data_IF_832022880665
#
_entry.id   IF_832022880665
#
_cell.length_a   1.000
_cell.length_b   1.000
_cell.length_c   1.000
_cell.angle_alpha   90.00
_cell.angle_beta   90.00
_cell.angle_gamma   90.00
#
_symmetry.space_group_name_H-M   'P 1'
#
loop_
_entity.id
_entity.type
_entity.pdbx_description
1 polymer ?
#
# COMPACT_ATOMS: atom_id res chain seq x y z
N UNK A 1 16.37 -25.77 -77.44
CA UNK A 1 16.02 -24.36 -77.40
C UNK A 1 15.20 -23.75 -77.19
N UNK A 2 15.38 -22.38 -76.31
CA UNK A 2 14.72 -21.41 -75.43
C UNK A 2 12.75 -21.88 -75.08
N UNK A 3 12.66 -21.65 -73.65
CA UNK A 3 12.90 -20.78 -72.74
C UNK A 3 11.97 -20.20 -73.62
N UNK A 4 10.51 -19.65 -73.36
CA UNK A 4 10.61 -18.72 -72.30
C UNK A 4 8.50 -18.61 -71.91
N UNK A 5 7.71 -18.48 -70.71
CA UNK A 5 6.27 -18.39 -71.28
C UNK A 5 5.82 -19.02 -70.63
N UNK A 6 5.67 -19.40 -68.98
CA UNK A 6 4.26 -19.26 -67.74
C UNK A 6 4.45 -19.82 -66.89
N UNK A 7 4.75 -19.16 -65.63
CA UNK A 7 4.06 -18.93 -64.47
C UNK A 7 4.12 -17.86 -63.66
N UNK A 8 2.83 -16.87 -63.35
CA UNK A 8 2.56 -16.39 -62.27
C UNK A 8 1.93 -17.28 -61.36
N UNK A 9 3.15 -17.49 -60.04
CA UNK A 9 2.48 -17.30 -58.71
C UNK A 9 3.76 -17.70 -57.63
N UNK A 10 3.61 -17.19 -56.95
CA UNK A 10 4.98 -17.27 -55.63
C UNK A 10 5.99 -17.23 -55.41
N UNK A 11 6.52 -16.47 -54.31
CA UNK A 11 8.04 -16.31 -53.37
C UNK A 11 9.14 -16.07 -53.66
N UNK A 12 9.37 -15.11 -53.17
CA UNK A 12 10.51 -14.25 -51.96
C UNK A 12 10.41 -13.76 -51.53
N UNK A 13 11.08 -13.78 -50.14
CA UNK A 13 11.39 -12.98 -49.06
C UNK A 13 12.19 -12.30 -49.45
N UNK A 14 12.33 -11.02 -48.37
CA UNK A 14 13.70 -10.80 -48.13
C UNK A 14 14.90 -9.71 -49.11
N UNK A 15 14.68 -8.81 -49.12
CA UNK A 15 15.97 -7.85 -49.24
C UNK A 15 15.84 -6.64 -47.64
N UNK A 16 16.84 -7.12 -47.20
CA UNK A 16 17.13 -6.18 -46.05
C UNK A 16 18.07 -5.49 -46.63
N UNK A 17 18.18 -4.24 -45.84
CA UNK A 17 19.73 -3.82 -45.76
C UNK A 17 20.18 -3.70 -47.26
N UNK A 18 20.46 -1.99 -47.48
CA UNK A 18 21.70 -1.18 -47.50
C UNK A 18 21.35 0.75 -48.12
N UNK A 19 20.90 1.28 -47.23
CA UNK A 19 20.85 2.78 -47.14
C UNK A 19 21.51 2.99 -45.88
N UNK A 20 22.65 3.25 -44.97
CA UNK A 20 22.50 4.58 -43.99
C UNK A 20 24.29 4.01 -44.69
N UNK A 21 25.00 5.04 -45.53
CA UNK A 21 26.32 5.38 -45.69
C UNK A 21 26.42 6.29 -46.82
N UNK A 22 25.74 7.32 -46.79
CA UNK A 22 26.88 8.71 -47.46
C UNK A 22 26.10 10.06 -47.02
N UNK A 23 26.45 10.89 -45.96
CA UNK A 23 26.60 12.09 -46.33
C UNK A 23 25.31 13.09 -46.41
N UNK A 24 25.39 13.79 -45.05
CA UNK A 24 24.53 14.75 -44.23
C UNK A 24 23.59 15.75 -45.36
N UNK A 25 21.99 14.55 -45.36
CA UNK A 25 21.39 15.38 -45.75
C UNK A 25 20.46 16.22 -44.51
N UNK A 26 20.98 17.91 -44.48
CA UNK A 26 20.46 18.13 -43.99
C UNK A 26 19.22 18.12 -43.11
N UNK A 27 19.29 17.77 -41.52
CA UNK A 27 18.54 17.73 -40.22
C UNK A 27 18.02 19.42 -40.69
N UNK A 28 17.10 19.79 -41.06
CA UNK A 28 16.17 20.95 -41.18
C UNK A 28 15.47 20.09 -40.34
N UNK A 29 14.72 20.54 -39.48
CA UNK A 29 13.96 20.46 -38.21
C UNK A 29 12.50 20.88 -39.71
N UNK A 30 11.99 19.80 -39.75
CA UNK A 30 10.67 20.01 -40.38
C UNK A 30 10.02 20.81 -38.96
N UNK A 31 9.39 22.12 -39.69
CA UNK A 31 8.93 22.46 -38.30
C UNK A 31 7.63 22.00 -38.91
N UNK A 32 6.75 20.80 -38.33
CA UNK A 32 5.16 20.11 -38.23
C UNK A 32 4.49 21.53 -38.45
N UNK A 33 3.81 21.86 -38.94
CA UNK A 33 2.57 22.69 -38.94
C UNK A 33 2.11 22.37 -38.00
N UNK A 34 2.12 22.57 -36.56
CA UNK A 34 1.16 22.31 -35.48
C UNK A 34 -0.63 22.50 -35.89
N UNK A 35 -0.48 21.18 -35.85
CA UNK A 35 -1.84 20.49 -36.20
C UNK A 35 -2.91 21.28 -36.21
N UNK A 36 -3.61 21.69 -36.02
CA UNK A 36 -5.20 22.58 -35.61
C UNK A 36 -5.71 21.33 -34.96
N UNK A 37 -5.78 21.11 -34.07
CA UNK A 37 -6.75 20.28 -33.19
C UNK A 37 -8.39 21.30 -32.58
N UNK A 38 -8.96 20.89 -32.69
CA UNK A 38 -10.21 21.68 -32.44
C UNK A 38 -10.81 20.45 -32.07
N UNK A 39 -12.03 21.56 -31.04
CA UNK A 39 -13.05 20.27 -30.02
C UNK A 39 -13.91 19.34 -30.63
N UNK A 40 -13.70 17.94 -30.01
CA UNK A 40 -14.06 16.87 -30.85
C UNK A 40 -13.18 16.24 -31.55
N UNK A 41 -12.03 16.65 -32.00
CA UNK A 41 -11.18 15.95 -32.59
C UNK A 41 -10.63 14.49 -31.66
N UNK A 42 -10.42 13.64 -32.67
CA UNK A 42 -10.03 12.58 -32.19
C UNK A 42 -8.10 12.73 -32.57
N UNK A 43 -7.48 12.40 -31.79
CA UNK A 43 -5.70 12.80 -31.61
C UNK A 43 -5.18 11.67 -31.24
N UNK A 44 -3.88 11.09 -31.87
CA UNK A 44 -3.00 10.00 -31.37
C UNK A 44 -1.17 10.40 -31.71
N UNK A 45 -0.26 9.84 -30.60
CA UNK A 45 0.60 10.13 -31.27
C UNK A 45 1.22 9.43 -32.18
N UNK A 46 1.92 9.47 -32.86
CA UNK A 46 2.43 8.51 -33.96
C UNK A 46 2.76 7.10 -33.15
N UNK A 47 3.28 5.99 -33.75
CA UNK A 47 3.35 4.65 -33.13
C UNK A 47 2.52 4.55 -32.01
N UNK A 48 2.08 5.04 -31.35
CA UNK A 48 1.08 4.36 -30.17
C UNK A 48 -0.27 3.73 -30.44
N UNK A 49 -1.17 3.15 -29.91
CA UNK A 49 -2.51 2.54 -29.56
C UNK A 49 -3.41 3.55 -29.80
N UNK A 50 -3.16 4.21 -28.47
CA UNK A 50 -3.92 4.99 -27.24
C UNK A 50 -4.56 6.04 -28.53
N UNK A 51 -6.01 6.53 -28.51
CA UNK A 51 -6.72 7.31 -29.12
C UNK A 51 -7.37 8.47 -28.49
N UNK A 52 -7.20 9.71 -28.22
CA UNK A 52 -7.49 10.46 -27.32
C UNK A 52 -9.08 11.45 -28.06
N UNK A 53 -9.98 11.79 -27.48
CA UNK A 53 -10.47 13.28 -27.68
C UNK A 53 -10.42 14.30 -27.00
N UNK A 54 -10.72 15.16 -28.05
CA UNK A 54 -10.13 16.91 -27.20
C UNK A 54 -11.44 17.14 -27.08
N UNK A 55 -10.89 18.02 -25.56
CA UNK A 55 -12.86 19.27 -25.38
C UNK A 55 -11.56 20.61 -25.04
N UNK A 56 -12.29 21.46 -25.02
CA UNK A 56 -12.33 22.75 -24.68
C UNK A 56 -13.47 23.23 -23.91
N UNK A 57 -13.00 24.10 -22.71
CA UNK A 57 -13.79 25.12 -21.83
C UNK A 57 -13.40 26.17 -21.59
N UNK A 58 -13.63 27.24 -22.22
CA UNK A 58 -12.80 28.98 -22.68
C UNK A 58 -11.58 28.46 -22.92
N UNK A 59 -10.70 28.62 -22.07
CA UNK A 59 -9.34 28.72 -22.28
C UNK A 59 -8.59 27.37 -21.68
N UNK A 60 -9.02 26.55 -21.15
CA UNK A 60 -8.70 24.87 -20.84
C UNK A 60 -9.26 23.98 -21.78
N UNK A 61 -7.79 23.50 -21.82
CA UNK A 61 -7.35 22.04 -23.07
C UNK A 61 -7.65 20.72 -22.44
N UNK A 62 -8.97 19.58 -22.56
CA UNK A 62 -8.63 18.63 -22.30
C UNK A 62 -8.88 17.23 -23.31
N UNK A 63 -7.82 16.11 -22.98
CA UNK A 63 -8.03 14.72 -23.24
C UNK A 63 -8.97 13.86 -22.81
N UNK A 64 -9.48 12.90 -23.41
CA UNK A 64 -9.72 11.71 -22.64
C UNK A 64 -9.79 10.93 -23.63
N UNK A 65 -9.00 9.35 -22.74
CA UNK A 65 -8.65 8.15 -23.51
C UNK A 65 -10.05 8.18 -24.36
N UNK A 66 -9.59 7.27 -25.56
CA UNK A 66 -11.03 6.37 -26.03
C UNK A 66 -10.44 4.65 -25.70
N UNK A 67 -11.42 4.12 -24.91
CA UNK A 67 -10.38 2.39 -24.27
C UNK A 67 -10.12 2.14 -25.06
N UNK A 68 -10.86 1.26 -25.47
CA UNK A 68 -11.11 0.53 -27.16
C UNK A 68 -11.77 0.98 -27.96
N UNK A 69 -11.65 -0.42 -29.56
CA UNK A 69 -12.28 -0.08 -30.51
C UNK A 69 -13.70 -0.22 -30.30
N UNK A 70 -14.30 -1.11 -30.00
CA UNK A 70 -15.26 -1.12 -29.53
C UNK A 70 -16.59 0.22 -28.65
N UNK A 71 -15.28 0.68 -27.82
CA UNK A 71 -16.06 2.07 -27.29
C UNK A 71 -15.91 2.95 -28.60
N UNK A 72 -14.91 3.07 -29.59
CA UNK A 72 -14.32 3.81 -30.25
C UNK A 72 -15.89 3.84 -31.43
N UNK A 73 -15.88 2.93 -31.88
CA UNK A 73 -17.00 2.45 -33.05
C UNK A 73 -18.45 2.58 -32.37
N UNK A 74 -18.71 2.37 -30.65
CA UNK A 74 -20.15 2.69 -30.51
C UNK A 74 -20.37 4.14 -30.56
N UNK A 75 -19.57 5.27 -30.98
CA UNK A 75 -19.77 6.54 -31.26
C UNK A 75 -20.12 7.29 -32.77
N UNK A 76 -21.19 6.68 -33.44
CA UNK A 76 -21.70 6.83 -34.79
C UNK A 76 -20.79 8.12 -35.69
N UNK A 77 -20.50 8.90 -34.71
CA UNK A 77 -20.02 10.02 -35.37
C UNK A 77 -18.68 10.40 -35.51
N UNK A 78 -17.89 9.07 -35.19
CA UNK A 78 -16.64 9.32 -34.86
C UNK A 78 -15.64 8.48 -36.13
N UNK A 79 -14.86 8.41 -36.74
CA UNK A 79 -14.26 7.73 -38.10
C UNK A 79 -12.57 7.55 -37.69
N UNK A 80 -12.36 6.70 -37.73
CA UNK A 80 -10.84 6.25 -38.04
C UNK A 80 -9.98 6.67 -38.88
N UNK A 81 -10.69 7.25 -39.91
CA UNK A 81 -9.89 8.27 -40.79
C UNK A 81 -9.45 9.35 -40.51
N UNK A 82 -10.44 9.76 -39.44
CA UNK A 82 -10.43 11.53 -38.96
C UNK A 82 -9.40 11.39 -37.82
N UNK A 83 -8.73 10.59 -37.41
CA UNK A 83 -7.49 10.28 -36.42
C UNK A 83 -6.63 11.05 -36.82
N UNK A 84 -6.41 12.32 -36.03
CA UNK A 84 -5.25 13.08 -36.46
C UNK A 84 -4.00 12.80 -35.82
N UNK A 85 -3.06 12.69 -37.11
CA UNK A 85 -1.28 12.15 -35.85
C UNK A 85 -1.06 13.98 -35.43
N UNK A 86 -0.57 13.98 -33.93
CA UNK A 86 0.18 14.82 -33.43
C UNK A 86 1.41 14.60 -32.56
N UNK A 87 2.15 15.81 -32.54
CA UNK A 87 3.43 15.12 -31.77
C UNK A 87 2.78 15.04 -30.07
N UNK A 88 3.92 14.58 -29.41
CA UNK A 88 3.77 14.43 -27.68
C UNK A 88 3.61 15.89 -27.54
N UNK A 89 4.75 17.17 -27.58
CA UNK A 89 4.33 18.20 -27.43
C UNK A 89 2.79 18.74 -27.44
N UNK A 90 2.54 18.59 -28.51
CA UNK A 90 1.19 19.28 -28.82
C UNK A 90 -0.08 18.24 -27.87
N UNK A 91 0.20 16.83 -27.91
CA UNK A 91 -0.69 16.18 -26.45
C UNK A 91 -0.49 16.15 -25.49
N UNK A 92 0.21 16.60 -24.95
CA UNK A 92 0.81 17.32 -23.61
C UNK A 92 0.57 18.47 -23.58
N UNK A 93 0.05 19.67 -24.03
CA UNK A 93 -0.62 20.36 -23.92
C UNK A 93 -2.20 20.37 -23.19
N UNK A 94 -2.47 19.41 -23.55
CA UNK A 94 -4.23 18.93 -23.02
C UNK A 94 -3.79 18.35 -21.64
N UNK A 95 -4.94 18.53 -20.80
CA UNK A 95 -4.48 18.18 -19.30
C UNK A 95 -5.59 17.15 -19.84
N UNK A 96 -5.05 15.36 -19.17
CA UNK A 96 -5.69 14.08 -19.26
C UNK A 96 -6.86 14.09 -18.66
N UNK A 97 -8.20 14.10 -18.71
CA UNK A 97 -9.31 13.95 -18.18
C UNK A 97 -9.88 12.60 -17.85
N UNK A 98 -9.97 12.13 -16.84
CA UNK A 98 -10.46 10.47 -16.61
C UNK A 98 -12.00 11.07 -15.66
N UNK A 99 -12.21 11.90 -15.44
CA UNK A 99 -13.96 12.21 -15.27
C UNK A 99 -14.95 11.94 -16.42
N UNK A 100 -16.06 11.15 -15.86
CA UNK A 100 -16.96 11.14 -16.96
C UNK A 100 -18.54 11.30 -16.45
N UNK A 101 -19.56 11.63 -16.91
CA UNK A 101 -20.93 11.13 -17.25
C UNK A 101 -21.60 10.84 -17.92
N UNK A 102 -22.26 9.58 -18.08
CA UNK A 102 -23.00 8.85 -19.15
C UNK A 102 -24.05 9.97 -19.49
N UNK A 103 -24.86 9.69 -20.86
CA UNK A 103 -25.89 10.57 -20.87
C UNK A 103 -26.99 9.91 -20.12
N UNK A 104 -27.80 11.32 -19.40
CA UNK A 104 -28.79 10.26 -18.91
C UNK A 104 -28.66 10.31 -17.24
N UNK A 105 -27.60 9.62 -17.12
CA UNK A 105 -27.17 9.42 -15.61
C UNK A 105 -27.02 10.80 -15.00
N UNK A 106 -27.00 10.68 -13.44
CA UNK A 106 -26.58 11.74 -12.48
C UNK A 106 -25.27 11.11 -12.06
N UNK A 107 -24.58 10.21 -11.88
CA UNK A 107 -23.26 9.92 -11.46
C UNK A 107 -21.96 10.57 -12.56
N UNK A 108 -21.37 10.79 -11.90
CA UNK A 108 -19.95 11.35 -12.36
C UNK A 108 -19.11 10.18 -11.87
N UNK A 109 -18.02 9.25 -13.06
CA UNK A 109 -17.53 8.41 -12.51
C UNK A 109 -16.02 9.33 -12.85
N UNK A 110 -14.84 8.38 -11.98
CA UNK A 110 -13.57 8.39 -12.90
C UNK A 110 -13.04 6.87 -13.01
N UNK A 111 -12.50 7.32 -14.27
CA UNK A 111 -11.86 6.19 -14.91
C UNK A 111 -10.54 5.63 -14.66
N UNK A 112 -10.07 4.49 -14.16
CA UNK A 112 -9.23 3.87 -14.22
C UNK A 112 -8.93 3.21 -15.17
N UNK A 113 -8.10 3.14 -16.80
CA UNK A 113 -7.74 2.04 -17.73
C UNK A 113 -6.84 1.16 -17.13
N UNK A 114 -6.99 0.20 -17.71
CA UNK A 114 -5.92 -0.73 -17.67
C UNK A 114 -5.70 -1.70 -19.10
N UNK A 115 -5.01 -1.30 -20.04
CA UNK A 115 -5.44 -1.41 -22.07
C UNK A 115 -6.61 -1.29 -22.02
N UNK A 116 -7.23 -2.15 -22.89
CA UNK A 116 -8.49 -2.02 -23.33
C UNK A 116 -9.50 -2.62 -22.35
N UNK A 117 -9.49 -2.56 -21.09
CA UNK A 117 -10.20 -2.54 -20.18
C UNK A 117 -10.18 -1.95 -18.78
N UNK A 118 -10.82 -1.29 -17.57
CA UNK A 118 -10.86 -0.69 -16.50
C UNK A 118 -11.71 -0.98 -15.57
N UNK A 119 -11.29 0.02 -14.72
CA UNK A 119 -12.58 0.63 -13.67
C UNK A 119 -13.45 1.62 -13.74
N UNK A 120 -14.15 1.62 -13.31
CA UNK A 120 -15.10 2.96 -12.92
C UNK A 120 -15.48 3.40 -11.49
N UNK A 121 -15.49 4.31 -10.93
CA UNK A 121 -15.47 4.77 -9.56
C UNK A 121 -16.17 5.78 -9.25
N UNK A 122 -17.55 5.98 -8.99
CA UNK A 122 -18.80 6.81 -8.20
C UNK A 122 -17.91 8.19 -8.01
N UNK A 123 -17.66 9.15 -7.98
CA UNK A 123 -17.64 10.09 -7.27
C UNK A 123 -18.61 10.94 -6.79
N UNK A 124 -18.71 10.09 -5.91
CA UNK A 124 -20.09 10.02 -4.78
C UNK A 124 -19.73 11.43 -3.66
N UNK A 125 -19.93 12.33 -4.24
CA UNK A 125 -19.78 13.48 -3.48
C UNK A 125 -20.00 14.71 -3.69
N UNK A 126 -20.48 15.34 -2.80
CA UNK A 126 -21.37 17.12 -3.12
C UNK A 126 -20.54 17.83 -3.91
N UNK A 127 -21.19 19.18 -4.45
CA UNK A 127 -20.52 19.50 -5.48
C UNK A 127 -19.65 20.67 -4.96
N UNK A 128 -19.83 21.03 -3.80
CA UNK A 128 -18.37 21.63 -2.45
C UNK A 128 -17.70 20.96 -2.28
N UNK A 129 -17.14 19.18 -2.12
CA UNK A 129 -16.86 18.27 -1.90
C UNK A 129 -16.03 18.09 -2.98
N UNK A 130 -16.53 17.68 -4.12
CA UNK A 130 -16.07 17.83 -5.99
C UNK A 130 -14.63 18.74 -5.98
N UNK A 131 -15.36 20.38 -5.73
CA UNK A 131 -14.73 21.41 -5.88
C UNK A 131 -13.39 21.30 -5.20
N UNK A 132 -13.95 21.27 -3.60
CA UNK A 132 -12.85 21.19 -2.52
C UNK A 132 -11.45 19.86 -2.77
N UNK A 133 -11.94 18.62 -3.62
CA UNK A 133 -11.23 17.50 -3.56
C UNK A 133 -9.94 18.01 -5.15
N UNK A 134 -10.05 18.82 -5.08
CA UNK A 134 -9.37 19.51 -6.59
C UNK A 134 -10.22 19.16 -7.58
N UNK A 135 -11.27 18.63 -7.84
CA UNK A 135 -11.48 17.81 -9.73
C UNK A 135 -11.94 19.41 -9.87
N UNK A 136 -11.82 19.45 -11.08
CA UNK A 136 -12.53 20.01 -12.36
C UNK A 136 -13.65 19.70 -13.08
N UNK A 137 -14.37 20.82 -12.41
CA UNK A 137 -16.25 20.47 -13.50
C UNK A 137 -15.92 20.43 -14.62
N UNK A 138 -15.04 21.55 -15.33
CA UNK A 138 -14.73 21.37 -17.32
C UNK A 138 -13.95 20.20 -17.56
N UNK A 139 -13.56 19.22 -16.57
CA UNK A 139 -12.69 18.43 -17.28
C UNK A 139 -13.36 17.49 -17.21
N UNK A 140 -14.78 17.59 -17.11
CA UNK A 140 -16.19 16.20 -16.90
C UNK A 140 -16.35 15.83 -18.53
N UNK A 141 -16.35 15.07 -19.00
CA UNK A 141 -17.19 14.17 -20.65
C UNK A 141 -17.79 13.77 -20.97
N UNK A 142 -18.87 14.32 -21.18
CA UNK A 142 -20.25 13.17 -21.11
C UNK A 142 -20.03 12.29 -22.63
N UNK A 143 -20.53 11.11 -21.66
CA UNK A 143 -20.17 9.80 -22.46
C UNK A 143 -21.05 8.91 -22.95
N UNK A 144 -21.69 8.01 -23.59
CA UNK A 144 -22.28 6.81 -24.02
C UNK A 144 -22.39 5.95 -22.94
N UNK A 145 -23.36 4.90 -22.98
CA UNK A 145 -23.48 3.72 -22.07
C UNK A 145 -22.60 2.75 -22.16
N UNK A 146 -22.00 3.03 -23.84
CA UNK A 146 -21.55 1.56 -24.25
C UNK A 146 -19.92 1.92 -23.34
N UNK A 147 -19.46 2.93 -23.65
CA UNK A 147 -18.06 3.57 -23.38
C UNK A 147 -18.11 3.54 -21.39
N UNK A 148 -19.01 3.97 -20.99
CA UNK A 148 -19.14 3.73 -19.29
C UNK A 148 -19.24 2.25 -19.16
N UNK A 149 -19.95 1.41 -20.22
CA UNK A 149 -20.11 -0.28 -19.26
C UNK A 149 -18.95 -1.18 -19.75
N UNK A 150 -18.54 -0.39 -20.66
CA UNK A 150 -16.74 -0.96 -20.89
C UNK A 150 -15.58 -0.78 -19.52
N UNK A 151 -16.49 -0.13 -18.56
CA UNK A 151 -15.50 0.03 -17.78
C UNK A 151 -16.35 -0.98 -16.36
N UNK A 152 -15.57 -1.76 -15.32
CA UNK A 152 -15.98 -2.38 -14.38
C UNK A 152 -16.42 -1.66 -13.14
N UNK A 153 -17.54 -1.94 -12.55
CA UNK A 153 -17.79 -1.10 -11.26
C UNK A 153 -16.62 -1.53 -10.05
N UNK A 154 -15.58 0.04 -10.00
CA UNK A 154 -14.89 0.12 -8.92
C UNK A 154 -15.56 0.60 -7.10
N UNK A 155 -14.72 0.72 -6.41
CA UNK A 155 -15.00 1.16 -5.05
C UNK A 155 -15.55 2.77 -5.25
N UNK A 156 -16.43 3.35 -4.93
CA UNK A 156 -17.14 4.81 -5.52
C UNK A 156 -15.84 5.80 -4.50
N UNK A 157 -15.76 6.77 -4.68
CA UNK A 157 -14.74 8.12 -4.42
C UNK A 157 -15.82 8.83 -3.80
N UNK A 158 -15.91 8.63 -2.17
CA UNK A 158 -16.85 9.88 -1.61
C UNK A 158 -15.51 10.67 -1.33
N UNK A 159 -16.37 11.51 -1.31
CA UNK A 159 -15.24 13.28 -0.85
C UNK A 159 -15.65 12.75 0.54
N UNK A 160 -14.39 13.24 1.23
CA UNK A 160 -14.60 12.71 2.54
C UNK A 160 -15.61 13.68 3.56
N UNK A 161 -16.82 13.25 3.71
CA UNK A 161 -18.12 13.05 3.93
C UNK A 161 -18.87 11.68 3.83
N UNK A 162 -18.90 10.87 4.81
CA UNK A 162 -19.81 9.64 4.20
C UNK A 162 -20.67 9.57 5.08
N UNK A 163 -21.82 10.14 4.96
CA UNK A 163 -22.91 10.33 5.26
C UNK A 163 -23.64 9.03 4.29
N UNK A 164 -24.20 7.73 4.94
CA UNK A 164 -24.77 6.68 3.94
C UNK A 164 -26.22 7.24 5.68
N UNK A 165 -27.40 7.20 4.87
CA UNK A 165 -28.62 7.02 5.74
C UNK A 165 -28.82 5.63 6.49
N UNK A 166 -28.60 5.30 7.37
CA UNK A 166 -29.07 4.50 8.24
C UNK A 166 -29.30 4.10 9.77
N UNK A 167 -30.23 4.93 10.53
CA UNK A 167 -30.63 4.85 11.80
C UNK A 167 -29.71 5.51 12.70
N UNK A 168 -29.88 6.86 13.54
CA UNK A 168 -29.04 7.44 14.48
C UNK A 168 -28.34 6.46 15.85
N UNK A 169 -27.48 5.58 15.67
CA UNK A 169 -26.54 5.89 16.70
C UNK A 169 -25.53 6.98 16.69
N UNK A 170 -24.75 7.80 17.79
CA UNK A 170 -24.16 8.87 17.42
C UNK A 170 -23.02 8.11 17.17
N UNK A 171 -22.48 7.99 15.79
CA UNK A 171 -21.21 8.29 15.02
C UNK A 171 -20.54 9.14 15.27
N UNK A 172 -19.10 9.04 16.14
CA UNK A 172 -18.51 9.81 16.83
C UNK A 172 -17.32 10.86 15.87
N UNK A 173 -16.82 11.68 15.79
CA UNK A 173 -16.09 12.67 14.62
C UNK A 173 -14.28 11.98 15.22
N UNK A 174 -13.72 11.33 14.42
CA UNK A 174 -12.23 11.05 13.84
C UNK A 174 -11.31 12.43 13.06
N UNK A 175 -10.73 12.82 14.25
CA UNK A 175 -9.71 13.93 13.94
C UNK A 175 -8.43 12.58 13.24
N UNK A 176 -7.75 12.84 12.12
CA UNK A 176 -6.60 12.07 11.50
C UNK A 176 -5.63 12.71 11.01
N UNK A 177 -4.06 13.11 11.26
CA UNK A 177 -3.16 14.03 11.53
C UNK A 177 -1.54 13.54 11.66
N UNK A 178 -0.81 14.06 10.84
CA UNK A 178 0.69 13.23 11.00
C UNK A 178 0.71 13.55 12.29
N UNK A 179 1.90 12.76 12.90
CA UNK A 179 2.38 13.59 14.26
C UNK A 179 3.13 14.04 14.19
N UNK A 180 3.64 14.98 15.37
CA UNK A 180 4.52 16.11 15.38
C UNK A 180 6.05 15.17 15.46
N UNK A 181 6.08 14.13 15.73
CA UNK A 181 7.29 13.50 15.91
C UNK A 181 7.47 12.27 15.05
N UNK A 182 6.61 12.07 13.65
CA UNK A 182 6.67 11.08 13.23
C UNK A 182 8.42 11.12 12.32
N UNK A 183 8.42 9.80 12.19
CA UNK A 183 10.08 9.69 12.14
C UNK A 183 10.77 10.78 10.85
N UNK A 184 12.11 10.99 11.37
CA UNK A 184 12.89 12.26 10.45
C UNK A 184 13.50 11.60 9.05
N UNK A 185 14.05 11.57 8.19
CA UNK A 185 14.40 11.13 7.15
C UNK A 185 15.67 10.48 7.36
N UNK A 186 15.67 9.46 7.28
CA UNK A 186 17.12 8.33 7.70
C UNK A 186 16.97 7.25 6.85
N UNK A 187 17.97 6.17 7.36
CA UNK A 187 17.96 4.74 6.46
C UNK A 187 17.16 3.90 6.82
N UNK A 188 16.79 2.72 5.68
CA UNK A 188 16.40 1.77 5.98
C UNK A 188 17.53 0.60 5.35
N UNK A 189 17.62 -0.05 6.28
CA UNK A 189 18.82 -0.93 6.40
C UNK A 189 18.26 -2.69 6.30
N UNK A 190 19.04 -3.47 5.84
CA UNK A 190 19.24 -5.04 5.55
C UNK A 190 18.56 -5.56 6.82
N UNK A 191 17.34 -6.27 6.55
CA UNK A 191 17.12 -7.44 7.81
C UNK A 191 16.28 -6.43 8.82
N UNK A 192 16.27 -4.88 8.84
CA UNK A 192 15.64 -4.46 9.44
C UNK A 192 14.19 -4.71 9.69
N UNK A 193 13.47 -4.65 11.39
CA UNK A 193 12.20 -4.81 11.05
C UNK A 193 11.80 -4.25 11.58
N UNK A 194 10.80 -3.66 11.33
CA UNK A 194 9.76 -2.17 11.76
C UNK A 194 10.03 -0.93 11.53
N UNK A 195 10.92 -0.48 10.48
CA UNK A 195 12.02 0.04 9.88
C UNK A 195 10.28 1.86 10.15
N UNK A 196 10.66 2.67 10.86
CA UNK A 196 9.34 2.95 11.02
C UNK A 196 9.07 4.64 10.16
N UNK A 197 8.20 4.59 9.26
CA UNK A 197 7.99 5.54 8.24
C UNK A 197 6.92 6.52 8.46
N UNK A 198 5.89 6.57 9.18
CA UNK A 198 4.99 7.69 9.16
C UNK A 198 4.10 7.29 10.27
N UNK A 199 4.03 8.13 11.25
CA UNK A 199 3.56 7.96 12.62
C UNK A 199 2.35 9.23 12.16
N UNK A 200 1.29 8.23 13.19
CA UNK A 200 0.08 9.55 12.77
C UNK A 200 -0.97 9.26 14.08
N UNK A 201 -1.59 10.39 14.37
CA UNK A 201 -2.49 10.22 15.36
C UNK A 201 -4.06 10.50 15.08
N UNK A 202 -4.78 9.43 15.53
CA UNK A 202 -6.14 9.45 15.52
C UNK A 202 -6.69 10.18 17.21
N UNK A 203 -7.71 10.98 16.88
CA UNK A 203 -8.18 11.86 17.85
C UNK A 203 -9.74 11.55 17.80
N UNK A 204 -10.45 11.11 19.06
CA UNK A 204 -11.46 10.69 18.75
C UNK A 204 -12.11 12.28 19.40
N UNK A 205 -13.47 12.39 18.83
CA UNK A 205 -14.25 13.25 19.75
C UNK A 205 -14.83 12.90 20.83
N UNK A 206 -15.97 13.68 21.08
CA UNK A 206 -16.57 12.83 22.43
C UNK A 206 -17.16 11.41 22.65
N UNK A 207 -17.45 10.34 21.43
CA UNK A 207 -17.77 9.48 21.83
C UNK A 207 -16.63 7.99 21.09
N UNK A 208 -16.60 7.22 21.59
CA UNK A 208 -15.43 6.05 20.70
C UNK A 208 -15.51 6.18 19.52
N UNK A 209 -14.66 5.83 18.33
CA UNK A 209 -14.26 5.52 17.46
C UNK A 209 -14.10 4.13 16.93
N UNK A 210 -14.86 3.54 16.26
CA UNK A 210 -14.01 2.34 15.64
C UNK A 210 -13.39 2.60 14.26
N UNK A 211 -12.39 2.55 14.20
CA UNK A 211 -11.89 1.80 13.00
C UNK A 211 -11.40 0.81 12.03
N UNK A 212 -12.08 0.34 11.45
CA UNK A 212 -12.16 -0.94 10.66
C UNK A 212 -11.08 -1.53 9.78
N UNK A 213 -10.68 -0.92 9.42
CA UNK A 213 -9.29 -0.82 8.15
C UNK A 213 -8.55 0.55 7.83
N UNK A 214 -7.03 0.30 8.04
CA UNK A 214 -6.27 1.00 7.47
C UNK A 214 -5.75 1.03 6.11
N UNK A 215 -5.58 1.87 5.12
CA UNK A 215 -4.39 1.99 4.00
C UNK A 215 -3.67 2.11 3.77
N UNK A 216 -2.92 1.81 3.49
CA UNK A 216 -1.23 2.62 3.22
C UNK A 216 -0.56 2.32 1.89
N UNK A 217 0.17 2.90 1.36
CA UNK A 217 0.60 3.43 0.08
C UNK A 217 2.29 3.78 0.45
N UNK A 218 2.52 2.93 -0.72
CA UNK A 218 4.12 3.59 -0.59
C UNK A 218 4.57 4.41 -1.46
N UNK A 219 5.42 5.41 -1.11
CA UNK A 219 5.40 6.50 -2.31
C UNK A 219 6.50 7.00 -1.99
N UNK A 220 7.10 7.94 -3.16
CA UNK A 220 8.46 8.37 -3.32
C UNK A 220 9.28 7.48 -4.44
N UNK A 221 10.71 7.66 -5.04
CA UNK A 221 11.24 7.09 -5.89
C UNK A 221 11.81 5.95 -5.28
N UNK A 222 11.40 4.78 -4.74
CA UNK A 222 11.30 2.95 -4.62
C UNK A 222 10.91 2.26 -5.15
N UNK A 223 11.30 0.97 -5.56
CA UNK A 223 10.78 -0.13 -5.92
C UNK A 223 10.03 -1.24 -4.47
N UNK A 224 8.88 -1.43 -4.79
CA UNK A 224 7.94 -1.88 -3.92
C UNK A 224 8.99 -2.97 -3.44
N UNK A 225 10.05 -3.86 -3.80
CA UNK A 225 10.54 -5.29 -3.63
C UNK A 225 11.55 -4.39 -2.72
N UNK A 226 12.00 -3.35 -2.28
CA UNK A 226 12.73 -2.74 -1.50
C UNK A 226 12.53 -3.02 0.28
N UNK A 227 10.59 -3.27 0.05
CA UNK A 227 10.03 -3.16 1.45
C UNK A 227 9.82 -5.18 1.35
N UNK A 228 10.08 -5.39 2.56
CA UNK A 228 9.24 -7.06 2.72
C UNK A 228 7.75 -6.92 2.81
N UNK A 229 7.77 -6.52 3.78
CA UNK A 229 6.10 -6.34 4.36
C UNK A 229 6.04 -4.67 4.67
N UNK A 230 4.62 -4.54 5.08
CA UNK A 230 4.49 -3.63 6.21
C UNK A 230 3.83 -3.56 6.74
N UNK A 231 3.10 -3.05 8.25
CA UNK A 231 3.32 -3.54 9.75
C UNK A 231 2.81 -1.98 9.77
N UNK A 232 1.39 -2.11 10.81
CA UNK A 232 1.07 -1.14 11.87
C UNK A 232 1.41 -1.69 13.26
N UNK A 233 1.97 -0.30 13.95
CA UNK A 233 2.68 -0.73 15.05
C UNK A 233 1.63 0.20 16.21
N UNK A 234 1.44 -0.14 17.38
CA UNK A 234 0.66 0.65 18.07
C UNK A 234 1.80 1.65 19.16
N UNK A 235 1.92 2.65 18.97
CA UNK A 235 2.53 3.09 19.71
C UNK A 235 2.81 2.97 21.38
N UNK A 236 1.79 2.67 21.75
CA UNK A 236 1.15 2.81 23.25
C UNK A 236 1.72 1.55 23.56
N UNK A 237 1.48 0.28 23.31
CA UNK A 237 2.28 -0.73 23.43
C UNK A 237 3.56 -1.68 22.71
N UNK A 238 3.79 -0.61 21.94
CA UNK A 238 5.13 -1.10 21.25
C UNK A 238 4.42 -2.48 20.29
N UNK A 239 3.30 -3.02 20.09
CA UNK A 239 2.52 -4.23 19.77
C UNK A 239 2.05 -4.07 18.02
N UNK A 240 2.72 -4.99 17.04
CA UNK A 240 1.88 -4.70 15.91
C UNK A 240 0.19 -4.98 15.84
N UNK A 241 -0.38 -4.29 15.31
CA UNK A 241 -1.55 -4.42 15.00
C UNK A 241 -1.88 -5.51 13.74
N UNK A 242 -2.71 -6.36 13.52
CA UNK A 242 -2.49 -7.33 12.74
C UNK A 242 -1.77 -7.78 12.38
N UNK A 243 -2.19 -8.20 10.78
CA UNK A 243 -0.78 -9.21 9.90
C UNK A 243 0.64 -8.42 9.35
N UNK A 244 1.25 -8.52 9.07
CA UNK A 244 2.27 -8.02 7.78
C UNK A 244 1.42 -7.94 6.55
N UNK A 245 1.82 -7.27 5.70
CA UNK A 245 0.70 -6.61 4.38
C UNK A 245 2.23 -6.59 3.29
N UNK A 246 2.05 -6.93 2.21
CA UNK A 246 2.76 -7.19 1.46
C UNK A 246 2.08 -6.34 0.34
N UNK A 247 2.80 -4.95 -0.24
CA UNK A 247 2.24 -4.28 -1.07
C UNK A 247 1.93 -4.69 -2.71
N UNK A 248 0.69 -4.34 -3.08
CA UNK A 248 0.22 -5.15 -4.59
C UNK A 248 0.26 -3.87 -5.31
N UNK A 249 -0.17 -4.43 -6.47
CA UNK A 249 0.76 -3.90 -7.49
C UNK A 249 0.06 -2.19 -8.13
N UNK A 250 -0.51 -1.77 -6.84
CA UNK A 250 -1.34 -0.13 -6.34
C UNK A 250 -0.09 0.43 -5.37
N UNK A 251 0.82 -0.32 -4.94
CA UNK A 251 1.62 -0.19 -4.32
C UNK A 251 1.35 0.35 -2.73
N UNK A 252 -0.12 -0.46 -2.44
CA UNK A 252 -0.44 -0.80 -1.32
C UNK A 252 -0.71 -1.84 -0.52
N UNK A 253 -0.84 -1.47 0.80
CA UNK A 253 -1.33 -2.44 1.62
C UNK A 253 -2.65 -1.66 2.75
N UNK A 254 -3.74 -2.94 2.82
CA UNK A 254 -4.94 -2.98 3.74
C UNK A 254 -4.40 -4.09 4.91
N UNK A 255 -4.76 -2.88 5.95
CA UNK A 255 -5.08 -3.65 7.33
C UNK A 255 -6.19 -3.89 8.06
N UNK A 256 -6.86 -4.56 7.79
CA UNK A 256 -8.20 -5.12 8.10
C UNK A 256 -8.20 -5.64 9.71
N UNK A 257 -8.15 -4.64 10.78
CA UNK A 257 -8.00 -4.80 12.27
C UNK A 257 -9.44 -4.02 12.84
N UNK A 258 -9.74 -4.26 13.64
CA UNK A 258 -10.85 -3.40 14.64
C UNK A 258 -9.74 -2.57 15.43
N UNK A 259 -9.61 -1.57 15.52
CA UNK A 259 -9.20 -0.05 16.29
C UNK A 259 -9.88 0.30 17.32
N UNK A 260 -9.94 0.35 18.19
CA UNK A 260 -10.81 1.54 19.48
C UNK A 260 -10.11 2.53 19.66
N UNK A 261 -10.77 3.63 19.05
CA UNK A 261 -9.83 4.98 19.49
C UNK A 261 -11.13 5.91 20.72
N UNK A 262 -10.72 5.67 22.03
CA UNK A 262 -11.56 6.07 23.26
C UNK A 262 -11.99 7.83 23.10
N UNK A 263 -13.49 7.67 23.14
CA UNK A 263 -13.74 9.26 23.57
C UNK A 263 -13.00 10.47 24.23
N UNK A 264 -12.58 11.23 23.52
CA UNK A 264 -11.92 12.45 23.97
C UNK A 264 -10.15 12.23 24.11
N UNK A 265 -9.90 10.67 23.17
CA UNK A 265 -8.59 10.47 23.25
C UNK A 265 -7.19 10.56 22.08
N UNK A 266 -6.61 11.04 22.34
CA UNK A 266 -5.70 10.03 20.83
C UNK A 266 -4.84 9.21 20.51
N UNK A 267 -4.51 8.18 19.70
CA UNK A 267 -3.88 7.10 19.86
C UNK A 267 -2.90 7.27 18.67
N UNK A 268 -1.95 6.64 18.96
CA UNK A 268 -0.57 7.07 18.08
C UNK A 268 -0.57 5.61 17.56
N UNK A 269 -0.49 5.66 16.13
CA UNK A 269 -0.09 4.08 14.89
C UNK A 269 1.36 4.82 14.13
N UNK A 270 2.09 3.69 14.01
CA UNK A 270 3.23 4.01 13.21
C UNK A 270 3.04 2.83 11.75
N UNK A 271 3.09 3.73 10.64
CA UNK A 271 3.43 2.44 9.17
C UNK A 271 4.96 2.59 9.60
N UNK A 272 4.85 1.03 9.81
CA UNK A 272 6.73 0.69 9.46
C UNK A 272 6.74 -0.03 8.66
N UNK A 273 8.12 -0.89 7.82
CA UNK A 273 8.20 -1.94 7.10
C UNK A 273 9.24 -2.81 7.63
N UNK A 274 9.23 -4.08 7.34
CA UNK A 274 10.42 -4.96 7.45
C UNK A 274 10.92 -5.18 6.56
N UNK A 275 12.32 -4.71 6.01
CA UNK A 275 12.65 -4.78 5.23
C UNK A 275 13.79 -5.95 4.41
N UNK A 276 13.90 -6.26 3.28
CA UNK A 276 14.42 -7.50 2.54
C UNK A 276 15.99 -7.85 3.31
N UNK A 277 16.03 -9.09 3.51
CA UNK A 277 17.61 -9.84 3.50
C UNK A 277 18.63 -9.22 2.19
N UNK A 278 18.00 -8.46 1.41
CA UNK A 278 19.12 -8.14 0.54
C UNK A 278 18.50 -7.34 -0.63
N UNK A 279 19.00 -5.99 0.14
CA UNK A 279 19.02 -4.84 -0.66
C UNK A 279 19.80 -4.13 -1.79
N UNK A 280 20.95 -4.35 -2.35
CA UNK A 280 21.66 -4.10 -3.31
C UNK A 280 21.31 -3.14 -4.69
N UNK A 281 20.23 -4.12 -4.97
CA UNK A 281 19.63 -3.61 -6.06
C UNK A 281 18.39 -2.26 -5.91
N UNK A 282 18.42 -2.14 -4.47
CA UNK A 282 17.31 -0.89 -4.44
C UNK A 282 17.93 -0.03 -3.33
N UNK A 283 19.27 -0.31 -2.97
CA UNK A 283 20.38 0.90 -2.52
C UNK A 283 20.65 2.21 -3.23
N UNK A 284 20.22 3.32 -2.06
CA UNK A 284 20.34 4.28 -2.69
C UNK A 284 18.70 5.31 -2.97
N UNK A 285 17.50 4.23 -3.11
CA UNK A 285 16.37 4.84 -3.02
C UNK A 285 15.71 4.80 -1.82
N UNK A 286 14.21 5.94 -2.35
CA UNK A 286 14.01 6.53 -1.23
C UNK A 286 12.73 6.05 -0.98
N UNK A 287 12.18 5.52 -0.20
CA UNK A 287 10.93 4.79 0.02
C UNK A 287 10.25 5.39 1.32
N UNK A 288 9.24 5.82 1.03
CA UNK A 288 8.06 6.39 2.10
C UNK A 288 6.68 5.66 2.03
N UNK A 289 6.23 5.57 3.38
CA UNK A 289 4.51 5.72 3.57
C UNK A 289 3.58 5.97 3.62
N UNK A 290 2.43 6.13 3.24
CA UNK A 290 1.71 7.38 3.01
C UNK A 290 0.50 6.85 4.03
N UNK A 291 -0.29 7.14 4.97
CA UNK A 291 -1.63 6.67 5.10
C UNK A 291 -2.03 7.04 3.70
N UNK A 292 -3.45 6.63 3.37
CA UNK A 292 -4.32 7.03 2.19
C UNK A 292 -5.80 6.72 2.64
N UNK A 293 -6.35 6.01 3.70
CA UNK A 293 -7.29 5.76 3.77
C UNK A 293 -7.61 4.98 5.26
N UNK A 294 -8.77 5.52 5.87
CA UNK A 294 -9.20 4.55 7.07
C UNK A 294 -10.76 4.41 6.97
N UNK A 295 -11.18 2.71 7.26
CA UNK A 295 -12.28 2.54 6.98
C UNK A 295 -12.78 2.94 8.53
N UNK A 296 -14.07 3.46 8.62
CA UNK A 296 -14.73 3.78 10.07
C UNK A 296 -16.31 4.48 9.78
N UNK A 297 -17.27 4.15 10.12
CA UNK A 297 -18.45 4.88 10.20
C UNK A 297 -18.74 6.35 11.06
N UNK A 298 -17.57 6.51 11.73
CA UNK A 298 -17.29 7.99 12.41
C UNK A 298 -17.32 8.93 11.27
N UNK A 299 -17.37 10.32 11.52
CA UNK A 299 -16.82 11.30 10.74
C UNK A 299 -15.37 11.88 10.75
N UNK A 300 -14.77 11.16 9.23
CA UNK A 300 -13.18 12.03 9.53
C UNK A 300 -12.99 13.11 9.51
N UNK A 301 -12.16 14.12 9.85
CA UNK A 301 -11.59 14.99 9.72
C UNK A 301 -10.38 15.20 9.22
N UNK A 302 -9.64 15.82 8.67
CA UNK A 302 -8.08 15.49 8.24
C UNK A 302 -7.80 15.48 6.99
N UNK A 303 -6.48 16.08 6.54
CA UNK A 303 -6.23 15.69 5.05
C UNK A 303 -5.50 14.76 4.95
N UNK A 304 -5.82 13.33 3.56
CA UNK A 304 -5.46 12.01 3.41
C UNK A 304 -5.00 12.57 1.86
N UNK A 305 -3.55 11.91 1.59
CA UNK A 305 -2.66 11.49 2.19
C UNK A 305 -2.32 11.58 3.52
N UNK A 306 -1.39 11.22 4.54
CA UNK A 306 -0.94 11.82 5.24
C UNK A 306 0.74 11.09 5.17
N UNK A 307 1.81 11.91 4.72
CA UNK A 307 2.89 11.11 4.24
C UNK A 307 4.17 10.98 5.14
N UNK A 308 4.92 10.38 5.80
CA UNK A 308 6.13 11.12 6.62
C UNK A 308 6.85 11.11 5.81
N UNK A 309 8.63 11.13 6.26
CA UNK A 309 9.68 11.56 5.59
C UNK A 309 10.20 10.16 5.11
N UNK A 310 10.80 10.34 3.89
CA UNK A 310 11.30 9.38 3.04
C UNK A 310 12.68 8.56 3.85
N UNK A 311 12.70 7.35 3.71
CA UNK A 311 13.64 6.64 4.55
C UNK A 311 14.67 5.94 3.34
N UNK A 312 15.80 6.37 3.00
CA UNK A 312 17.15 6.01 2.06
C UNK A 312 17.37 4.72 2.60
N UNK A 313 17.15 3.79 1.31
CA UNK A 313 17.47 2.30 1.62
C UNK A 313 19.18 2.29 1.19
N UNK A 314 19.65 1.29 2.44
CA UNK A 314 21.08 1.10 2.45
C UNK A 314 21.08 -0.40 2.61
N UNK A 315 22.12 -1.00 1.68
CA UNK A 315 22.52 -2.38 1.35
C UNK A 315 24.03 -2.78 2.01
N UNK A 316 24.88 -1.98 2.62
CA UNK A 316 25.83 -2.21 3.80
C UNK A 316 26.16 -2.08 4.67
N UNK A 317 25.17 -1.89 5.45
CA UNK A 317 25.22 -1.66 6.63
C UNK A 317 24.47 -2.72 7.31
N UNK A 318 25.34 -3.93 8.21
CA UNK A 318 24.89 -4.62 8.82
C UNK A 318 24.52 -4.21 10.27
N UNK A 319 23.04 -4.99 10.98
CA UNK A 319 22.83 -5.02 12.26
C UNK A 319 22.92 -5.93 12.73
N UNK A 320 22.53 -5.89 14.13
CA UNK A 320 22.49 -7.06 15.27
C UNK A 320 21.12 -8.11 14.45
N UNK A 321 21.49 -9.41 14.48
CA UNK A 321 20.01 -10.37 14.22
C UNK A 321 20.12 -11.27 15.39
N UNK A 322 18.57 -11.53 15.49
CA UNK A 322 18.02 -12.20 16.54
C UNK A 322 16.97 -13.38 16.33
N UNK A 323 17.62 -15.11 16.75
CA UNK A 323 16.83 -15.62 15.72
C UNK A 323 16.11 -16.48 17.26
N UNK A 324 14.88 -17.13 17.04
CA UNK A 324 14.34 -18.24 18.41
C UNK A 324 14.07 -19.48 17.63
N UNK A 325 14.25 -20.69 18.54
CA UNK A 325 13.92 -21.84 18.03
C UNK A 325 13.47 -22.53 19.62
N UNK A 326 12.85 -23.47 19.35
CA UNK A 326 12.48 -24.25 20.48
C UNK A 326 13.18 -24.82 21.33
N UNK A 327 13.44 -24.26 22.51
CA UNK A 327 14.68 -24.91 23.63
C UNK A 327 15.13 -26.52 23.50
N UNK A 328 15.77 -26.83 24.29
CA UNK A 328 16.52 -28.34 24.69
C UNK A 328 15.48 -28.80 25.99
N UNK A 329 14.75 -27.64 26.51
CA UNK A 329 14.09 -28.07 28.23
C UNK A 329 12.39 -27.55 27.32
N UNK A 330 12.26 -27.52 26.10
CA UNK A 330 10.92 -27.38 25.65
C UNK A 330 9.91 -28.97 25.95
N UNK A 331 8.84 -28.68 26.34
CA UNK A 331 8.64 -30.28 26.87
C UNK A 331 7.16 -30.19 25.31
N UNK A 332 7.41 -31.95 25.27
CA UNK A 332 6.36 -32.33 24.02
C UNK A 332 4.56 -32.51 24.79
N UNK A 333 4.01 -31.84 24.56
CA UNK A 333 2.76 -32.28 24.63
C UNK A 333 2.87 -33.67 25.68
N UNK A 334 1.87 -33.42 27.11
CA UNK A 334 2.04 -34.32 28.00
C UNK A 334 0.96 -34.32 29.32
N UNK A 335 0.75 -35.44 30.05
CA UNK A 335 -0.62 -35.46 30.84
C UNK A 335 0.16 -35.30 32.11
N UNK A 336 -0.11 -34.32 32.82
CA UNK A 336 0.61 -34.07 34.33
C UNK A 336 -0.91 -34.31 35.04
N UNK A 337 -0.46 -34.36 36.58
CA UNK A 337 -1.07 -34.56 38.05
C UNK A 337 -1.80 -33.52 38.11
N UNK A 338 -3.33 -32.74 38.76
CA UNK A 338 -3.35 -31.45 39.11
C UNK A 338 -2.53 -31.88 40.45
N UNK A 339 -2.11 -30.26 41.14
CA UNK A 339 -1.12 -30.47 42.02
C UNK A 339 0.49 -30.63 41.92
N UNK A 340 0.63 -30.55 40.66
CA UNK A 340 2.27 -30.67 39.87
C UNK A 340 2.79 -29.43 40.12
N UNK A 341 3.99 -29.10 40.91
CA UNK A 341 4.63 -27.81 40.89
C UNK A 341 5.95 -27.92 40.35
N UNK A 342 5.98 -26.30 39.95
CA UNK A 342 7.04 -26.19 39.25
C UNK A 342 7.42 -26.58 38.13
N UNK A 343 6.32 -27.45 37.45
CA UNK A 343 6.42 -28.05 35.80
C UNK A 343 6.63 -26.93 34.89
N UNK A 344 7.78 -27.60 33.92
CA UNK A 344 8.10 -26.81 32.62
C UNK A 344 7.07 -26.91 31.57
N UNK A 345 6.47 -26.04 31.32
CA UNK A 345 5.42 -26.17 30.33
C UNK A 345 6.19 -25.91 28.58
N UNK A 346 7.15 -24.86 28.63
CA UNK A 346 7.76 -24.83 27.43
C UNK A 346 8.80 -24.05 27.54
N UNK A 347 10.08 -24.23 26.31
CA UNK A 347 11.38 -23.77 26.95
C UNK A 347 11.14 -23.52 25.08
N UNK A 348 12.01 -22.07 25.33
CA UNK A 348 12.67 -21.12 24.08
C UNK A 348 13.63 -20.92 23.93
N UNK A 349 14.83 -20.93 23.14
CA UNK A 349 15.97 -20.81 22.92
C UNK A 349 16.43 -19.62 21.94
N UNK A 350 17.08 -18.72 22.36
CA UNK A 350 17.71 -17.43 21.55
C UNK A 350 18.88 -17.01 21.17
N UNK A 351 18.73 -16.98 19.68
CA UNK A 351 20.49 -16.38 19.41
C UNK A 351 20.40 -14.95 18.91
N UNK A 352 21.23 -14.44 19.76
CA UNK A 352 21.92 -13.29 19.15
C UNK A 352 23.14 -13.74 17.68
N UNK A 353 22.54 -12.87 16.64
CA UNK A 353 23.99 -12.99 15.16
C UNK A 353 25.24 -12.69 16.51
N UNK A 354 26.08 -12.84 15.12
CA UNK A 354 27.31 -12.45 15.04
C UNK A 354 27.72 -11.40 15.13
N UNK A 355 27.65 -10.29 15.10
CA UNK A 355 27.39 -8.58 14.31
C UNK A 355 27.29 -8.20 15.51
N UNK A 356 26.39 -8.06 16.45
CA UNK A 356 25.84 -6.91 17.54
C UNK A 356 25.44 -7.93 19.06
N UNK A 357 25.79 -7.66 19.74
CA UNK A 357 24.35 -7.95 21.09
C UNK A 357 23.26 -7.32 20.86
N UNK A 358 22.78 -8.39 21.80
CA UNK A 358 21.08 -8.19 21.40
C UNK A 358 20.78 -8.02 23.17
N UNK A 359 19.65 -6.69 23.02
CA UNK A 359 19.02 -7.00 24.43
C UNK A 359 17.39 -6.83 24.16
N UNK A 360 16.99 -7.77 25.15
CA UNK A 360 15.12 -7.86 25.26
C UNK A 360 15.30 -7.85 26.01
N UNK A 361 13.69 -7.00 26.18
CA UNK A 361 12.99 -6.43 27.11
C UNK A 361 11.82 -7.13 27.67
N UNK A 362 11.78 -8.00 27.13
CA UNK A 362 10.74 -9.04 27.77
C UNK A 362 10.55 -10.10 27.10
N UNK A 363 9.60 -10.95 27.55
CA UNK A 363 9.15 -12.43 26.49
C UNK A 363 7.70 -12.60 27.24
N UNK A 364 7.22 -12.75 26.40
CA UNK A 364 5.61 -12.98 25.85
C UNK A 364 5.15 -14.71 25.82
N UNK A 365 4.74 -15.44 26.34
CA UNK A 365 3.88 -16.95 26.23
C UNK A 365 2.53 -16.52 25.85
N UNK A 366 1.93 -17.49 24.55
CA UNK A 366 0.42 -17.38 24.81
C UNK A 366 0.10 -18.90 24.90
N UNK A 367 -0.57 -19.18 25.79
CA UNK A 367 -1.56 -20.37 26.44
C UNK A 367 -2.68 -20.21 25.29
N UNK A 368 -2.47 -21.16 24.26
CA UNK A 368 -2.75 -21.35 23.06
C UNK A 368 -3.95 -22.92 23.17
N UNK A 369 -3.78 -23.52 24.20
CA UNK A 369 -4.76 -24.39 25.09
C UNK A 369 -5.78 -23.89 25.47
N UNK A 370 -6.49 -25.32 25.99
CA UNK A 370 -7.94 -24.88 26.98
C UNK A 370 -7.72 -24.37 28.34
N UNK A 371 -6.57 -24.96 28.92
CA UNK A 371 -6.51 -24.55 30.26
C UNK A 371 -6.85 -22.95 30.71
N UNK A 372 -7.94 -22.93 31.36
CA UNK A 372 -7.85 -21.36 32.53
C UNK A 372 -6.68 -20.54 32.96
N UNK A 373 -6.64 -19.68 33.56
CA UNK A 373 -5.51 -19.05 33.92
C UNK A 373 -5.89 -19.25 35.50
N UNK A 374 -7.38 -19.59 36.19
CA UNK A 374 -6.80 -20.44 37.34
C UNK A 374 -6.87 -21.49 37.67
N UNK A 375 -6.27 -22.49 36.44
CA UNK A 375 -5.59 -23.77 36.89
C UNK A 375 -4.10 -23.91 36.93
N UNK A 376 -3.83 -22.63 37.06
CA UNK A 376 -2.19 -22.33 37.28
C UNK A 376 -1.94 -21.38 37.76
N UNK A 377 -0.80 -21.37 38.99
CA UNK A 377 -0.51 -21.01 39.82
C UNK A 377 1.07 -20.68 39.67
N UNK A 378 1.69 -19.43 40.33
CA UNK A 378 3.12 -19.11 40.35
C UNK A 378 3.90 -19.40 38.96
N UNK A 379 3.67 -18.77 37.89
CA UNK A 379 3.99 -18.97 36.79
C UNK A 379 5.00 -17.94 36.55
N UNK A 380 6.07 -18.65 36.30
CA UNK A 380 7.01 -17.48 36.09
C UNK A 380 7.86 -17.70 34.98
N UNK A 381 8.33 -17.22 33.94
CA UNK A 381 9.81 -17.25 32.74
C UNK A 381 10.99 -17.49 33.55
N UNK A 382 11.98 -18.37 33.77
CA UNK A 382 13.44 -18.86 33.88
C UNK A 382 13.86 -18.50 32.52
N UNK A 383 15.31 -18.17 33.36
CA UNK A 383 16.70 -18.05 32.34
C UNK A 383 17.51 -18.74 32.35
N UNK A 384 17.28 -19.81 33.35
CA UNK A 384 18.26 -21.42 33.79
C UNK A 384 18.96 -20.48 35.53
N UNK A 385 19.04 -19.27 35.58
CA UNK A 385 19.68 -18.76 36.77
C UNK A 385 18.65 -17.93 37.86
N UNK A 386 17.70 -16.90 36.87
CA UNK A 386 16.78 -16.39 37.82
C UNK A 386 15.25 -16.77 36.94
N UNK A 387 14.57 -16.32 38.00
CA UNK A 387 12.83 -16.11 38.00
C UNK A 387 12.73 -15.14 37.77
N UNK A 388 11.77 -14.99 36.70
CA UNK A 388 11.47 -13.66 36.39
C UNK A 388 9.85 -14.01 36.78
N UNK A 389 8.74 -13.08 37.53
CA UNK A 389 7.39 -12.69 37.56
C UNK A 389 6.37 -12.65 36.63
N UNK A 390 5.44 -13.28 36.21
CA UNK A 390 5.27 -12.99 34.78
C UNK A 390 3.44 -12.55 35.21
N UNK A 391 3.34 -11.24 34.22
CA UNK A 391 2.22 -10.78 34.37
C UNK A 391 0.60 -11.32 33.25
N UNK A 392 -0.29 -11.71 33.41
CA UNK A 392 -1.34 -12.65 33.08
C UNK A 392 -2.25 -11.21 32.14
N UNK A 393 -2.49 -11.23 30.65
CA UNK A 393 -3.20 -10.61 30.50
C UNK A 393 -4.20 -10.90 30.95
N UNK A 394 -5.49 -9.78 30.51
CA UNK A 394 -7.17 -10.16 31.42
C UNK A 394 -7.94 -10.89 30.59
N UNK A 395 -7.66 -11.48 29.14
CA UNK A 395 -8.62 -12.57 28.86
C UNK A 395 -7.52 -14.33 29.41
N UNK A 396 -6.65 -13.85 30.12
CA UNK A 396 -5.97 -15.36 30.73
C UNK A 396 -4.91 -16.14 30.03
N UNK A 397 -5.09 -14.88 29.07
CA UNK A 397 -3.73 -16.24 27.85
C UNK A 397 -2.57 -15.72 27.50
N UNK A 398 -2.11 -14.94 27.73
CA UNK A 398 -0.70 -14.24 27.69
C UNK A 398 -0.43 -14.03 29.23
N UNK A 399 1.07 -14.80 29.04
CA UNK A 399 2.36 -14.63 30.11
C UNK A 399 3.12 -14.02 29.69
N UNK A 400 3.70 -12.63 30.58
CA UNK A 400 4.27 -11.86 30.23
C UNK A 400 5.85 -11.62 31.36
N UNK A 401 7.07 -11.56 31.01
CA UNK A 401 7.59 -11.52 32.11
C UNK A 401 8.46 -10.43 31.19
N UNK A 402 8.61 -9.33 31.93
CA UNK A 402 9.90 -8.30 31.81
C UNK A 402 11.13 -8.11 31.90
N UNK A 403 12.18 -7.64 31.49
CA UNK A 403 13.58 -8.01 32.04
C UNK A 403 14.11 -6.39 32.74
N UNK A 404 12.70 -5.36 32.81
CA UNK A 404 12.95 -3.67 32.88
C UNK A 404 13.02 -2.92 31.91
N UNK A 405 14.06 -1.71 32.74
CA UNK A 405 14.58 -0.57 31.46
C UNK A 405 15.70 -1.03 31.09
N UNK A 406 16.60 -1.87 31.63
CA UNK A 406 18.22 -2.03 31.27
C UNK A 406 18.00 -3.42 30.66
N UNK A 407 16.75 -4.42 30.17
CA UNK A 407 16.62 -5.38 29.59
C UNK A 407 17.56 -6.13 29.87
N UNK A 408 17.78 -7.55 29.30
CA UNK A 408 18.49 -8.67 29.50
C UNK A 408 19.51 -8.85 28.15
N UNK A 409 20.61 -8.59 28.09
CA UNK A 409 22.01 -8.31 27.16
C UNK A 409 22.32 -10.22 26.66
N UNK A 410 21.96 -10.35 25.41
CA UNK A 410 22.89 -11.68 25.23
C UNK A 410 23.62 -11.51 24.04
N UNK A 411 24.98 -11.36 24.53
CA UNK A 411 26.34 -11.11 23.87
C UNK A 411 25.96 -11.44 22.21
N UNK A 412 26.56 -11.13 21.53
CA UNK A 412 26.91 -11.73 19.69
C UNK A 412 27.18 -13.02 19.90
N UNK A 413 26.77 -13.72 19.11
CA UNK A 413 27.24 -15.33 19.06
C UNK A 413 26.73 -16.07 19.49
N UNK A 414 26.03 -15.51 21.00
CA UNK A 414 25.72 -16.33 22.16
C UNK A 414 24.38 -16.30 22.00
N UNK A 415 23.84 -17.83 23.00
CA UNK A 415 22.50 -17.63 22.85
C UNK A 415 22.23 -17.93 24.43
N UNK A 416 20.36 -17.44 24.82
CA UNK A 416 19.71 -17.76 26.36
C UNK A 416 18.74 -18.91 25.97
N UNK A 417 18.73 -19.95 26.90
CA UNK A 417 16.80 -20.50 26.78
C UNK A 417 16.08 -19.51 27.99
N UNK A 418 15.04 -19.89 27.53
CA UNK A 418 13.90 -19.59 28.73
C UNK A 418 13.25 -20.34 28.84
N UNK A 419 12.89 -20.70 30.11
CA UNK A 419 11.29 -21.47 30.15
C UNK A 419 10.62 -20.99 30.96
N UNK A 420 8.78 -21.43 30.56
CA UNK A 420 7.94 -20.87 31.30
C UNK A 420 7.88 -22.01 32.12
N UNK A 421 7.37 -21.85 33.43
CA UNK A 421 7.46 -22.70 34.98
C UNK A 421 6.07 -22.47 35.67
N UNK A 422 5.39 -23.36 36.00
CA UNK A 422 4.70 -22.68 37.18
C UNK A 422 3.67 -24.11 37.77
N UNK A 423 2.82 -23.95 39.10
CA UNK A 423 2.05 -24.68 38.92
C UNK A 423 0.77 -25.48 38.38
N UNK A 424 0.85 -26.90 38.69
CA UNK A 424 -0.66 -27.31 38.12
C UNK A 424 -1.82 -27.25 39.21
N UNK A 425 -3.03 -26.40 39.44
CA UNK A 425 -3.89 -26.57 40.31
C UNK A 425 -5.24 -26.80 40.16
#
# INVERSE_FOLDING_TARGET
>A
MSKTFKKALSVTTSVTTILWLSGVAALAPMAALAATINEGDTIRVANTFDVYIAKYVGSKMFKRLILNPAVFNSYGHLSWGAVKTVTQAEMDAFTTSDLVRALGDAPVYKLIPNGDVGSKQWVNMTAEAFTAAGYDWDSIYVINNVDRDNYTTGVDITGGTSASPSTPGVAGSLTVALASDTPAAGVAVENAARVPFTKVAFTAGASDVTITAITAQRTSLASDSSLSSVALIDNATNLQVGLNQTLNASHQVVVRETITIPANTTKYYTLAANMPATLDSYAGQIAALALVSVETTATISGILPLTGNGQTINATLAIGSFTGAAGSLNVATTSKAVGTSAFNFSGAKFTAGSVEDITIYSIRFNQSGSAAASDLANVVVSDGTTSYATTVSSDGKYYTASFGTAGLLIAKGLSKEFTIKGDIV
#
